data_IF_382132078508
#
_entry.id   IF_382132078508
#
_cell.length_a   1.000
_cell.length_b   1.000
_cell.length_c   1.000
_cell.angle_alpha   90.00
_cell.angle_beta   90.00
_cell.angle_gamma   90.00
#
_symmetry.space_group_name_H-M   'P 1'
#
loop_
_entity.id
_entity.type
_entity.pdbx_description
1 polymer ?
#
# COMPACT_ATOMS: atom_id res chain seq x y z
N UNK A 1 20.81 22.03 -1.41
CA UNK A 1 19.52 22.61 -1.96
C UNK A 1 18.61 22.21 -1.11
N UNK A 2 17.62 23.50 -0.76
CA UNK A 2 16.51 22.46 -0.17
C UNK A 2 15.24 22.28 -1.18
N UNK A 3 15.37 20.97 -1.10
CA UNK A 3 14.30 20.39 -1.65
C UNK A 3 12.59 20.72 -1.05
N UNK A 4 12.01 21.16 -1.83
CA UNK A 4 10.27 22.18 -1.28
C UNK A 4 9.77 20.57 -1.65
N UNK A 5 9.18 20.09 -0.27
CA UNK A 5 8.33 19.16 -0.08
C UNK A 5 7.31 19.70 -1.07
N UNK A 6 7.05 19.12 -2.50
CA UNK A 6 5.31 18.95 -2.53
C UNK A 6 4.52 18.26 -2.36
N UNK A 7 2.92 19.23 -1.81
CA UNK A 7 1.57 18.07 -1.20
C UNK A 7 1.13 18.18 -2.10
N UNK A 8 0.43 17.30 -2.35
CA UNK A 8 -0.65 16.73 -3.38
C UNK A 8 -1.63 15.90 -3.00
N UNK A 9 -2.69 15.86 -3.54
CA UNK A 9 -4.10 14.89 -2.91
C UNK A 9 -3.82 14.15 -4.38
N UNK A 10 -4.15 12.88 -4.06
CA UNK A 10 -4.04 11.83 -4.75
C UNK A 10 -5.30 10.94 -5.38
N UNK A 11 -6.19 11.47 -4.51
CA UNK A 11 -7.65 11.30 -5.05
C UNK A 11 -8.78 11.83 -3.46
N UNK A 12 -10.20 11.94 -3.49
CA UNK A 12 -10.78 11.90 -2.36
C UNK A 12 -10.85 10.44 -0.93
N UNK A 13 -10.83 9.31 -1.77
CA UNK A 13 -10.64 8.22 -1.30
C UNK A 13 -9.54 7.20 -1.44
N UNK A 14 -8.71 7.70 -2.20
CA UNK A 14 -6.50 6.83 -2.11
C UNK A 14 -7.51 6.11 -3.65
N UNK A 15 -8.45 6.24 -3.89
CA UNK A 15 -8.63 5.09 -4.93
C UNK A 15 -7.79 6.11 -6.45
N UNK A 16 -6.83 5.30 -6.84
CA UNK A 16 -5.71 5.80 -7.20
C UNK A 16 -4.69 5.57 -6.99
N UNK A 17 -4.28 5.17 -5.64
CA UNK A 17 -2.92 5.17 -5.14
C UNK A 17 -1.86 3.76 -6.10
N UNK A 18 -2.45 2.98 -6.08
CA UNK A 18 -1.40 1.85 -7.09
C UNK A 18 -0.91 2.45 -8.35
N UNK A 19 -1.71 2.57 -9.28
CA UNK A 19 -1.63 3.64 -10.31
C UNK A 19 -0.44 4.89 -10.01
N UNK A 20 -1.02 5.26 -8.98
CA UNK A 20 0.10 6.45 -8.90
C UNK A 20 1.31 6.35 -8.72
N UNK A 21 1.71 5.49 -7.56
CA UNK A 21 2.81 5.06 -6.78
C UNK A 21 3.57 4.09 -8.33
N UNK A 22 2.92 2.99 -8.40
CA UNK A 22 3.46 2.36 -10.13
C UNK A 22 3.88 3.19 -10.91
N UNK A 23 3.43 4.43 -11.38
CA UNK A 23 3.71 5.52 -12.50
C UNK A 23 5.23 6.70 -12.25
N UNK A 24 4.90 6.96 -10.28
CA UNK A 24 6.33 7.42 -10.21
C UNK A 24 7.64 6.63 -9.89
N UNK A 25 7.09 5.30 -9.80
CA UNK A 25 8.36 4.25 -8.97
C UNK A 25 8.72 3.26 -10.46
N UNK A 26 7.97 3.15 -11.08
CA UNK A 26 8.06 1.96 -12.86
C UNK A 26 8.49 0.78 -11.94
N UNK A 27 7.86 -0.54 -12.73
CA UNK A 27 8.28 -1.60 -12.44
C UNK A 27 9.72 -1.94 -12.22
N UNK A 28 9.67 -2.73 -11.45
CA UNK A 28 11.11 -3.44 -10.90
C UNK A 28 11.09 -5.42 -11.05
N UNK A 29 11.59 -5.63 -11.82
CA UNK A 29 11.75 -6.96 -12.27
C UNK A 29 12.35 -7.97 -10.80
N UNK A 30 12.51 -7.45 -9.51
CA UNK A 30 12.47 -7.94 -8.54
C UNK A 30 11.09 -7.93 -7.90
N UNK A 31 10.41 -7.26 -8.08
CA UNK A 31 9.00 -7.15 -7.16
C UNK A 31 8.13 -8.52 -7.37
N UNK A 32 7.69 -8.95 -5.98
CA UNK A 32 6.73 -9.89 -6.17
C UNK A 32 5.40 -9.38 -6.37
N UNK A 33 5.20 -7.91 -5.50
CA UNK A 33 4.41 -7.33 -4.97
C UNK A 33 4.29 -6.23 -5.51
N UNK A 34 3.20 -5.11 -6.69
CA UNK A 34 4.07 -4.02 -6.59
C UNK A 34 4.17 -2.63 -5.84
N UNK A 35 4.71 -1.83 -6.24
CA UNK A 35 5.25 -1.19 -4.85
C UNK A 35 3.71 -0.24 -4.32
N UNK A 36 2.63 0.15 -5.71
CA UNK A 36 1.48 0.82 -5.41
C UNK A 36 0.33 -0.08 -4.42
N UNK A 37 0.62 -1.61 -4.53
CA UNK A 37 -0.13 -2.60 -4.17
C UNK A 37 0.42 -2.92 -2.80
N UNK A 38 1.76 -2.39 -2.33
CA UNK A 38 2.24 -2.27 -0.80
C UNK A 38 2.13 -1.39 -0.25
N UNK A 39 1.90 0.13 -1.09
CA UNK A 39 1.40 0.96 -0.17
C UNK A 39 0.25 0.79 0.05
N UNK A 40 -0.81 0.76 -0.85
CA UNK A 40 -2.50 0.34 -0.83
C UNK A 40 -2.39 -0.77 0.62
N UNK A 41 -1.32 -1.57 1.05
CA UNK A 41 -1.53 -2.29 2.47
C UNK A 41 -1.31 -1.87 3.15
N UNK A 42 -0.43 -0.85 3.50
CA UNK A 42 0.21 -0.39 4.29
C UNK A 42 -0.51 1.04 4.84
N UNK A 43 -1.46 1.81 4.23
CA UNK A 43 -2.23 2.30 4.08
C UNK A 43 -3.74 1.82 5.17
N UNK A 44 -4.24 0.93 4.37
CA UNK A 44 -5.21 -0.43 4.74
C UNK A 44 -4.83 -0.80 6.29
N UNK A 45 -3.80 -1.15 6.19
CA UNK A 45 -3.02 -1.91 8.23
C UNK A 45 -2.80 -0.57 8.84
N UNK A 46 -2.49 0.75 8.11
CA UNK A 46 -2.63 2.12 9.43
C UNK A 46 -4.05 2.07 9.72
N UNK A 47 -4.95 2.42 9.11
CA UNK A 47 -6.33 2.69 9.60
C UNK A 47 -6.68 1.44 10.47
N UNK A 48 -6.65 0.10 10.19
CA UNK A 48 -6.89 -0.56 11.00
C UNK A 48 -6.06 -0.32 12.58
N UNK A 49 -5.00 0.39 12.47
CA UNK A 49 -4.38 0.62 14.24
C UNK A 49 -4.28 1.92 14.42
N UNK A 50 -5.44 2.87 14.85
CA UNK A 50 -5.61 4.17 15.62
C UNK A 50 -4.27 4.26 16.60
N UNK A 51 -4.22 3.36 17.16
CA UNK A 51 -3.51 3.21 18.43
C UNK A 51 -2.16 2.66 18.80
N UNK A 52 -1.55 1.86 17.60
CA UNK A 52 -0.71 1.11 17.75
C UNK A 52 0.39 1.58 16.65
N UNK A 53 1.98 1.73 16.62
CA UNK A 53 2.31 2.70 16.12
C UNK A 53 2.46 1.49 14.56
N UNK A 54 2.94 2.57 13.54
CA UNK A 54 2.81 2.36 11.98
C UNK A 54 3.34 0.73 11.35
N UNK A 55 3.13 -0.31 12.48
CA UNK A 55 3.81 -1.44 11.56
C UNK A 55 2.96 -2.20 11.05
N UNK A 56 3.42 -2.97 10.28
CA UNK A 56 2.79 -4.28 9.14
C UNK A 56 2.44 -5.33 9.70
N UNK A 57 1.37 -5.46 10.85
CA UNK A 57 0.93 -6.94 11.04
C UNK A 57 0.15 -7.65 9.95
N UNK A 58 0.53 -8.66 10.08
CA UNK A 58 -0.43 -10.06 9.14
C UNK A 58 -1.30 -9.97 9.56
N UNK A 59 -1.07 -9.76 11.22
CA UNK A 59 -2.66 -10.12 11.99
C UNK A 59 -3.41 -9.40 11.35
N UNK A 60 -3.52 -8.13 11.03
CA UNK A 60 -4.68 -7.44 10.26
C UNK A 60 -5.03 -7.77 9.21
N UNK A 61 -4.46 -9.03 8.20
CA UNK A 61 -5.31 -9.42 6.80
C UNK A 61 -5.51 -10.93 7.81
N UNK A 62 -5.67 -11.15 8.19
CA UNK A 62 -6.11 -12.12 8.72
C UNK A 62 -7.48 -12.41 9.16
N UNK A 63 -8.18 -13.48 8.18
CA UNK A 63 -9.88 -12.91 7.74
C UNK A 63 -10.48 -12.11 6.64
N UNK A 64 -9.42 -11.38 6.12
CA UNK A 64 -9.33 -10.17 5.47
C UNK A 64 -9.19 -10.92 3.74
N UNK A 65 -9.65 -10.89 2.76
CA UNK A 65 -10.01 -11.64 1.34
C UNK A 65 -8.72 -10.70 0.46
N UNK A 66 -7.24 -11.14 1.42
CA UNK A 66 -6.37 -10.37 0.20
C UNK A 66 -6.12 -10.27 -1.17
N UNK A 67 -6.91 -11.77 -1.68
CA UNK A 67 -6.16 -12.14 -3.11
C UNK A 67 -7.82 -11.15 -3.97
N UNK A 68 -8.48 -10.77 -3.27
CA UNK A 68 -9.66 -10.25 -3.76
C UNK A 68 -9.37 -8.26 -3.67
N UNK A 69 -8.57 -7.60 -2.52
CA UNK A 69 -8.14 -6.79 -2.20
C UNK A 69 -6.72 -6.44 -2.43
N UNK A 70 -6.28 -7.02 -2.36
CA UNK A 70 -4.68 -6.35 -3.11
C UNK A 70 -3.72 -7.55 -4.34
N UNK A 71 -4.73 -8.67 -4.59
CA UNK A 71 -4.44 -9.13 -6.03
C UNK A 71 -4.34 -10.28 -6.02
N UNK A 72 -4.42 -11.10 -6.97
CA UNK A 72 -4.04 -12.84 -7.30
C UNK A 72 -2.63 -13.22 -6.69
N UNK A 73 -3.25 -14.18 -5.54
CA UNK A 73 -1.71 -14.64 -4.96
C UNK A 73 -1.12 -13.53 -3.70
N UNK A 74 -1.81 -12.92 -3.54
CA UNK A 74 -1.15 -11.74 -1.99
C UNK A 74 -1.82 -12.79 -0.97
N UNK A 75 -0.88 -13.50 0.24
CA UNK A 75 -1.36 -13.59 1.14
C UNK A 75 -1.26 -12.99 2.40
N UNK A 76 -1.85 -13.25 3.51
CA UNK A 76 -1.36 -12.42 4.68
C UNK A 76 -0.13 -12.84 5.49
N UNK A 77 1.11 -13.66 4.94
CA UNK A 77 2.18 -13.94 5.50
C UNK A 77 3.04 -13.95 4.39
N UNK A 78 2.69 -13.17 2.98
CA UNK A 78 3.42 -12.94 2.01
C UNK A 78 4.14 -11.33 2.04
#
# INVERSE_FOLDING_TARGET
MNSEILVQNIDHLGIGVVEYINEKLGPDSREKVSAGIIVKAMLLNGLGFVSAPLYMFEQFFTGIATEHLLGEGVKPEH
#
